data_IF_891562415600
#
_entry.id   IF_891562415600
#
_cell.length_a   1.000
_cell.length_b   1.000
_cell.length_c   1.000
_cell.angle_alpha   90.00
_cell.angle_beta   90.00
_cell.angle_gamma   90.00
#
_symmetry.space_group_name_H-M   'P 1'
#
loop_
_entity.id
_entity.type
_entity.pdbx_description
1 polymer ?
#
# COMPACT_ATOMS: atom_id res chain seq x y z
N UNK A 1 -20.18 2.04 57.84
CA UNK A 1 -19.75 2.64 57.21
C UNK A 1 -19.14 2.18 55.84
N UNK A 2 -19.60 2.55 54.79
CA UNK A 2 -19.57 1.34 53.33
C UNK A 2 -18.03 1.70 53.14
N UNK A 3 -17.28 0.80 52.45
CA UNK A 3 -16.04 0.95 51.48
C UNK A 3 -16.48 -0.17 50.30
N UNK A 4 -16.81 0.71 49.39
CA UNK A 4 -16.74 -0.64 48.23
C UNK A 4 -15.72 -0.68 47.40
N UNK A 5 -15.20 -1.13 46.85
CA UNK A 5 -13.86 -1.87 46.10
C UNK A 5 -14.74 -2.56 44.79
N UNK A 6 -14.72 -2.33 43.29
CA UNK A 6 -15.46 -2.93 42.43
C UNK A 6 -14.23 -3.69 41.97
N UNK A 7 -15.05 -4.86 40.96
CA UNK A 7 -14.61 -5.46 40.40
C UNK A 7 -13.66 -5.40 39.37
N UNK A 8 -12.38 -5.94 38.67
CA UNK A 8 -11.81 -5.74 37.30
C UNK A 8 -10.76 -6.41 36.89
N UNK A 9 -10.75 -8.00 37.19
CA UNK A 9 -9.51 -8.75 36.68
C UNK A 9 -9.67 -8.33 34.99
N UNK A 10 -8.44 -8.17 34.36
CA UNK A 10 -8.43 -8.06 33.25
C UNK A 10 -8.54 -8.87 32.59
N UNK A 11 -8.67 -9.82 31.64
CA UNK A 11 -8.83 -10.26 30.57
C UNK A 11 -8.27 -10.10 29.39
N UNK A 12 -6.51 -10.21 29.67
CA UNK A 12 -5.54 -9.71 28.44
C UNK A 12 -5.82 -11.22 27.23
N UNK A 13 -6.49 -10.44 26.35
CA UNK A 13 -6.69 -11.39 25.12
C UNK A 13 -5.86 -11.30 24.23
N UNK A 14 -4.56 -12.04 24.29
CA UNK A 14 -3.32 -11.98 23.54
C UNK A 14 -3.63 -12.32 21.79
N UNK A 15 -4.52 -11.85 21.00
CA UNK A 15 -4.48 -12.27 19.95
C UNK A 15 -3.04 -12.02 18.95
N UNK A 16 -2.35 -13.51 18.79
CA UNK A 16 -1.37 -13.60 17.53
C UNK A 16 -1.82 -13.65 16.65
N UNK A 17 -1.70 -12.44 15.78
CA UNK A 17 -2.42 -12.04 14.50
C UNK A 17 -0.91 -12.72 13.55
N UNK A 18 -1.65 -13.80 13.12
CA UNK A 18 -0.80 -13.72 11.75
C UNK A 18 -0.76 -13.52 10.53
N UNK A 19 0.19 -12.34 10.17
CA UNK A 19 0.04 -11.44 9.63
C UNK A 19 0.11 -12.11 7.98
N UNK A 20 -0.74 -12.90 7.54
CA UNK A 20 -0.88 -13.25 6.02
C UNK A 20 -0.69 -12.18 5.03
N UNK A 21 0.37 -11.75 4.13
CA UNK A 21 0.63 -10.64 3.19
C UNK A 21 -0.19 -11.31 2.49
N UNK A 22 -1.19 -10.87 2.34
CA UNK A 22 -2.42 -10.52 1.14
C UNK A 22 -1.82 -10.08 -0.46
N UNK A 23 -1.96 -10.81 -1.25
CA UNK A 23 -1.59 -9.95 -3.04
C UNK A 23 -2.74 -9.31 -2.91
N UNK A 24 -2.04 -7.58 -2.77
CA UNK A 24 -2.76 -6.72 -3.17
C UNK A 24 -3.57 -6.40 -4.68
N UNK A 25 -4.95 -6.87 -4.49
CA UNK A 25 -5.82 -7.40 -5.22
C UNK A 25 -5.95 -6.00 -6.34
N UNK A 26 -5.90 -6.59 -7.99
CA UNK A 26 -6.23 -5.07 -8.84
C UNK A 26 -7.08 -4.09 -8.64
N UNK A 27 -6.77 -3.05 -8.69
CA UNK A 27 -8.05 -2.38 -7.88
C UNK A 27 -8.83 -2.00 -9.24
N UNK A 28 -10.31 -2.09 -8.61
CA UNK A 28 -11.03 -2.26 -9.05
C UNK A 28 -11.77 -0.66 -9.86
N UNK A 29 -11.10 0.46 -9.47
CA UNK A 29 -11.02 1.44 -10.55
C UNK A 29 -9.77 2.46 -10.46
N UNK A 30 -9.89 3.42 -11.09
CA UNK A 30 -8.39 4.26 -11.15
C UNK A 30 -8.75 5.16 -9.64
N UNK A 31 -9.43 5.79 -8.90
CA UNK A 31 -9.56 6.26 -7.88
C UNK A 31 -8.71 5.55 -6.48
N UNK A 32 -9.17 3.59 -6.73
CA UNK A 32 -8.63 2.94 -6.21
C UNK A 32 -7.24 2.89 -6.19
N UNK A 33 -6.82 2.64 -7.76
CA UNK A 33 -5.56 2.77 -7.92
C UNK A 33 -4.73 3.70 -7.72
N UNK A 34 -4.94 5.20 -7.38
CA UNK A 34 -4.59 6.38 -6.84
C UNK A 34 -4.12 6.28 -5.78
N UNK A 35 -5.09 6.20 -4.82
CA UNK A 35 -5.64 6.08 -3.40
C UNK A 35 -4.65 5.26 -2.61
N UNK A 36 -4.47 3.71 -3.33
CA UNK A 36 -3.61 2.27 -3.07
C UNK A 36 -2.43 3.26 -3.05
N UNK A 37 -1.75 3.78 -4.75
CA UNK A 37 -0.50 4.21 -4.63
C UNK A 37 0.26 5.67 -3.68
N UNK A 38 -0.64 6.37 -3.51
CA UNK A 38 -0.34 7.23 -2.55
C UNK A 38 -0.05 7.02 -1.07
N UNK A 39 -1.07 5.72 -0.56
CA UNK A 39 -0.79 4.73 0.65
C UNK A 39 0.51 4.54 1.11
N UNK A 40 0.78 3.50 -0.47
CA UNK A 40 2.23 3.11 -0.35
C UNK A 40 3.19 4.01 -0.58
N UNK A 41 2.82 5.47 -0.77
CA UNK A 41 3.93 6.44 -1.19
C UNK A 41 4.09 6.92 0.56
N UNK A 42 3.02 7.06 1.36
CA UNK A 42 2.79 7.65 2.43
C UNK A 42 3.70 6.86 3.53
N UNK A 43 3.17 5.44 3.54
CA UNK A 43 3.84 4.44 4.47
C UNK A 43 5.15 4.28 4.68
N UNK A 44 5.84 4.37 3.08
CA UNK A 44 7.40 3.87 2.66
C UNK A 44 7.92 5.61 2.84
N UNK A 45 7.62 6.32 3.02
CA UNK A 45 8.63 7.41 2.83
C UNK A 45 9.29 7.52 3.99
N UNK A 46 10.44 7.93 3.38
CA UNK A 46 11.61 8.15 4.73
C UNK A 46 11.31 9.75 5.34
N UNK A 47 10.74 10.82 4.48
CA UNK A 47 10.54 12.20 4.95
C UNK A 47 8.78 12.00 5.62
N UNK A 48 8.23 10.72 5.59
CA UNK A 48 6.70 10.60 5.81
C UNK A 48 5.86 11.81 6.61
N UNK A 49 7.19 11.69 8.03
CA UNK A 49 6.57 12.34 9.10
C UNK A 49 6.65 14.18 8.75
N UNK A 50 7.34 14.31 8.17
CA UNK A 50 7.51 16.01 8.02
C UNK A 50 6.26 16.60 6.81
N UNK A 51 5.65 15.58 5.64
CA UNK A 51 4.67 15.74 5.05
C UNK A 51 3.54 16.17 5.01
N UNK A 52 2.90 17.34 4.78
CA UNK A 52 1.44 17.61 4.64
C UNK A 52 0.63 16.37 3.81
N UNK A 53 0.34 15.61 4.43
CA UNK A 53 -0.13 14.62 3.35
C UNK A 53 -1.69 14.58 3.09
N UNK A 54 -2.61 15.42 3.82
CA UNK A 54 -3.69 15.94 3.30
C UNK A 54 -4.10 17.10 2.05
N UNK A 55 -2.63 17.54 2.11
CA UNK A 55 -2.84 18.45 1.02
C UNK A 55 -2.42 17.92 0.02
N UNK A 56 -0.83 17.15 -0.06
CA UNK A 56 -0.95 16.11 -1.35
C UNK A 56 -1.77 15.11 -1.85
N UNK A 57 -2.74 14.35 -0.81
CA UNK A 57 -3.53 13.80 -1.05
C UNK A 57 -4.75 14.14 -2.29
N UNK A 58 -5.35 15.34 -1.65
CA UNK A 58 -5.97 15.96 -2.04
C UNK A 58 -6.04 16.99 -3.76
N UNK A 59 -4.55 16.93 -3.59
CA UNK A 59 -3.96 17.39 -5.01
C UNK A 59 -3.68 16.63 -5.84
N UNK A 60 -3.48 14.84 -5.55
CA UNK A 60 -3.27 14.28 -6.33
C UNK A 60 -4.43 13.51 -6.77
N UNK A 61 -5.96 13.49 -5.90
CA UNK A 61 -7.30 13.58 -6.87
C UNK A 61 -8.01 14.36 -7.17
N UNK A 62 -7.23 15.70 -7.23
CA UNK A 62 -8.11 16.47 -8.53
C UNK A 62 -7.33 16.51 -9.84
N UNK A 63 -5.97 16.21 -9.16
CA UNK A 63 -5.22 16.08 -10.80
C UNK A 63 -5.51 15.22 -11.49
N UNK A 64 -6.54 13.48 -10.94
CA UNK A 64 -6.63 12.61 -11.51
C UNK A 64 -8.52 12.64 -12.25
N UNK A 65 -9.20 13.96 -11.79
CA UNK A 65 -10.49 13.78 -12.26
C UNK A 65 -10.39 13.70 -14.07
N UNK A 66 -11.32 12.50 -14.22
CA UNK A 66 -11.44 12.23 -15.57
C UNK A 66 -10.51 10.95 -15.97
N UNK A 67 -9.55 10.73 -15.25
CA UNK A 67 -9.07 9.44 -15.65
C UNK A 67 -10.08 8.24 -15.68
N UNK A 68 -9.91 7.79 -16.77
CA UNK A 68 -11.10 6.31 -16.63
C UNK A 68 -9.91 5.11 -16.85
N UNK A 69 -8.89 4.72 -16.70
CA UNK A 69 -8.15 4.30 -16.19
C UNK A 69 -6.62 4.30 -15.24
N UNK A 70 -6.52 2.80 -14.48
CA UNK A 70 -5.10 3.31 -13.63
C UNK A 70 -4.02 3.88 -14.64
N UNK A 71 -3.37 3.57 -15.24
CA UNK A 71 -3.01 4.66 -16.06
C UNK A 71 -2.95 5.86 -16.37
N UNK A 72 -4.24 6.13 -16.46
CA UNK A 72 -4.17 7.70 -16.34
C UNK A 72 -4.04 8.20 -15.21
N UNK A 73 -4.19 7.87 -13.97
CA UNK A 73 -3.64 8.25 -12.63
C UNK A 73 -2.13 9.07 -12.32
N UNK A 74 -1.41 8.19 -13.25
CA UNK A 74 -0.10 8.42 -13.29
C UNK A 74 0.24 9.87 -13.15
N UNK A 75 0.21 10.83 -14.22
CA UNK A 75 0.44 12.27 -13.82
C UNK A 75 0.30 12.81 -12.63
N UNK A 76 -1.19 12.04 -11.50
CA UNK A 76 -1.56 12.77 -10.86
C UNK A 76 -0.58 12.19 -9.95
N UNK A 77 -0.25 11.07 -9.55
CA UNK A 77 0.94 10.19 -8.74
C UNK A 77 2.54 11.00 -8.87
N UNK A 78 2.43 11.42 -10.23
CA UNK A 78 4.22 11.95 -10.21
C UNK A 78 3.96 13.12 -9.91
N UNK A 79 2.46 13.98 -9.38
CA UNK A 79 2.61 15.26 -8.77
C UNK A 79 2.61 15.27 -7.93
N UNK A 80 1.89 14.07 -7.17
CA UNK A 80 2.01 13.78 -5.73
C UNK A 80 3.45 13.61 -5.13
N UNK A 81 4.15 12.78 -6.00
CA UNK A 81 6.25 12.81 -5.56
C UNK A 81 6.90 13.81 -5.36
N UNK A 82 6.49 14.91 -6.73
CA UNK A 82 7.18 16.46 -6.75
C UNK A 82 6.69 17.22 -5.52
N UNK A 83 5.49 16.94 -5.13
CA UNK A 83 4.77 17.97 -3.84
C UNK A 83 5.20 17.23 -2.55
N UNK A 84 5.50 15.86 -2.32
CA UNK A 84 5.93 15.64 -1.22
C UNK A 84 7.64 15.87 -1.24
N UNK A 85 8.04 15.84 -2.23
CA UNK A 85 9.60 16.50 -2.16
C UNK A 85 10.47 14.56 -1.89
N UNK A 86 10.20 13.68 -2.04
CA UNK A 86 10.09 12.31 -2.06
C UNK A 86 11.57 11.85 -3.22
N UNK A 87 13.03 12.32 -2.76
CA UNK A 87 13.92 12.34 -3.28
C UNK A 87 14.37 10.70 -3.56
N UNK A 88 13.82 10.14 -2.69
CA UNK A 88 14.13 8.47 -2.11
C UNK A 88 13.43 7.37 -3.23
N UNK A 89 12.55 8.03 -3.58
CA UNK A 89 11.56 6.73 -4.71
C UNK A 89 11.64 7.27 -5.64
N UNK A 90 11.22 6.17 -6.58
CA UNK A 90 11.07 6.26 -8.16
C UNK A 90 9.79 6.14 -8.53
N UNK A 91 8.87 6.33 -9.64
CA UNK A 91 7.86 5.94 -9.81
C UNK A 91 7.93 5.36 -11.43
N UNK A 92 7.87 3.78 -11.78
CA UNK A 92 7.81 3.73 -13.01
C UNK A 92 6.49 3.79 -13.64
N UNK A 93 6.65 4.35 -15.17
CA UNK A 93 5.64 3.79 -15.97
C UNK A 93 4.97 2.72 -16.16
N UNK A 94 3.51 3.07 -16.53
CA UNK A 94 2.93 1.98 -16.99
C UNK A 94 3.74 0.75 -18.21
N UNK A 95 4.55 1.89 -18.89
CA UNK A 95 4.99 1.77 -20.23
C UNK A 95 6.30 0.60 -20.03
N UNK A 96 7.06 1.08 -18.98
CA UNK A 96 8.28 0.65 -18.46
C UNK A 96 7.89 -0.55 -17.27
N UNK A 97 6.87 -0.67 -16.72
CA UNK A 97 6.72 -1.12 -15.75
C UNK A 97 6.41 -2.87 -16.73
N UNK A 98 7.45 -3.73 -16.35
CA UNK A 98 7.05 -5.22 -17.20
C UNK A 98 6.31 -5.58 -15.86
N UNK A 99 5.08 -6.49 -16.39
CA UNK A 99 4.74 -7.29 -15.66
C UNK A 99 5.62 -7.85 -14.37
N UNK A 100 5.12 -8.63 -13.20
CA UNK A 100 6.07 -9.28 -12.63
C UNK A 100 5.70 -10.73 -13.52
N UNK A 101 7.13 -11.61 -13.63
CA UNK A 101 6.64 -12.39 -14.59
C UNK A 101 6.65 -13.44 -13.67
N UNK A 102 5.17 -14.44 -14.31
CA UNK A 102 4.33 -15.36 -13.90
C UNK A 102 5.05 -16.51 -13.35
N UNK A 103 6.09 -16.53 -13.59
CA UNK A 103 7.49 -17.37 -13.31
C UNK A 103 7.16 -17.79 -11.45
N UNK A 104 6.90 -16.71 -10.61
CA UNK A 104 6.42 -16.69 -9.36
C UNK A 104 5.18 -18.03 -9.03
N UNK A 105 4.48 -18.00 -9.88
CA UNK A 105 3.34 -19.13 -9.64
C UNK A 105 3.61 -20.11 -10.20
N UNK A 106 4.70 -20.65 -11.22
CA UNK A 106 4.55 -22.02 -11.60
C UNK A 106 5.73 -22.87 -10.00
N UNK A 107 6.55 -22.28 -9.32
CA UNK A 107 7.24 -22.74 -8.01
C UNK A 107 6.10 -22.75 -7.23
N UNK A 108 4.91 -22.26 -6.93
CA UNK A 108 3.78 -22.01 -5.91
C UNK A 108 2.97 -22.97 -6.22
N UNK A 109 3.01 -23.27 -7.41
CA UNK A 109 1.42 -24.70 -7.72
C UNK A 109 2.54 -26.22 -8.03
N UNK A 110 3.87 -26.28 -8.34
CA UNK A 110 4.37 -27.73 -8.30
C UNK A 110 4.70 -28.01 -7.00
N UNK A 111 4.19 -27.83 -5.65
CA UNK A 111 5.06 -28.48 -4.52
C UNK A 111 6.09 -28.45 -4.62
N UNK A 112 6.99 -28.53 -3.34
CA UNK A 112 8.16 -28.87 -3.12
C UNK A 112 8.86 -29.90 -3.72
N UNK A 113 9.81 -30.07 -5.05
CA UNK A 113 10.36 -31.14 -4.98
C UNK A 113 11.64 -31.31 -4.40
N UNK A 114 12.11 -32.93 -3.85
CA UNK A 114 12.80 -32.90 -3.06
C UNK A 114 14.50 -32.75 -3.17
N UNK A 115 14.48 -31.75 -3.93
CA UNK A 115 16.15 -31.57 -4.41
C UNK A 115 15.72 -29.90 -5.12
N UNK A 116 16.38 -28.91 -4.50
CA UNK A 116 16.76 -27.79 -4.09
C UNK A 116 16.83 -27.28 -5.60
N UNK A 117 16.06 -26.88 -6.26
CA UNK A 117 16.31 -25.87 -7.89
C UNK A 117 15.16 -25.41 -8.15
N UNK A 118 14.99 -24.49 -7.41
CA UNK A 118 14.99 -22.58 -7.29
C UNK A 118 15.97 -21.35 -6.76
#
# INVERSE_FOLDING_TARGET
MRRRALAGSVVLVVVLGLVTAAAVPDPDSPREYLVGALGLLRAHSIDRDSVHWPAAEAGALRRAEGASTPAGTYSAIRGAFVRVGNKHAVLLGPAAAKAPAAERSKCRRAGPPATWLC
#
